data_IF_708837372891
#
_entry.id   IF_708837372891
#
_cell.length_a   1.000
_cell.length_b   1.000
_cell.length_c   1.000
_cell.angle_alpha   90.00
_cell.angle_beta   90.00
_cell.angle_gamma   90.00
#
_symmetry.space_group_name_H-M   'P 1'
#
loop_
_entity.id
_entity.type
_entity.pdbx_description
1 polymer ?
#
# COMPACT_ATOMS: atom_id res chain seq x y z
N UNK A 1 19.82 2.68 -8.86
CA UNK A 1 18.89 3.89 -7.89
C UNK A 1 18.32 3.77 -6.80
N UNK A 2 17.24 2.34 -7.27
CA UNK A 2 15.93 3.07 -6.05
C UNK A 2 16.97 2.54 -4.54
N UNK A 3 18.06 1.89 -4.62
CA UNK A 3 18.39 0.80 -3.94
C UNK A 3 19.33 1.73 -2.69
N UNK A 4 19.57 2.86 -3.57
CA UNK A 4 20.52 3.80 -2.75
C UNK A 4 19.88 5.13 -2.57
N UNK A 5 18.55 5.55 -3.19
CA UNK A 5 17.83 6.51 -2.91
C UNK A 5 17.23 7.55 -1.77
N UNK A 6 17.56 6.30 -0.70
CA UNK A 6 16.95 7.02 0.34
C UNK A 6 18.40 8.02 1.89
N UNK A 7 19.41 6.77 1.26
CA UNK A 7 20.62 7.15 1.63
C UNK A 7 21.30 8.08 1.04
N UNK A 8 20.82 8.69 -0.39
CA UNK A 8 21.75 9.73 -1.12
C UNK A 8 20.98 10.54 -0.77
N UNK A 9 19.62 10.77 -0.60
CA UNK A 9 18.38 11.89 -0.29
C UNK A 9 18.93 12.50 0.87
N UNK A 10 19.21 11.37 2.31
CA UNK A 10 19.97 11.57 3.23
C UNK A 10 21.07 12.65 3.08
N UNK A 11 22.21 12.28 3.00
CA UNK A 11 23.24 12.86 1.96
C UNK A 11 23.54 13.84 1.77
N UNK A 12 22.34 13.99 0.56
CA UNK A 12 22.14 15.91 0.31
C UNK A 12 21.36 16.39 1.07
N UNK A 13 20.50 16.02 1.52
CA UNK A 13 19.96 16.97 2.70
C UNK A 13 21.25 17.24 3.94
N UNK A 14 22.19 16.72 4.21
CA UNK A 14 23.24 16.65 5.17
C UNK A 14 24.48 17.38 4.81
N UNK A 15 24.78 17.57 3.50
CA UNK A 15 26.32 17.76 2.15
C UNK A 15 25.75 19.28 2.61
N UNK A 16 25.33 20.23 3.12
CA UNK A 16 25.87 21.74 3.18
C UNK A 16 25.95 22.49 2.03
N UNK A 17 25.36 21.84 0.98
CA UNK A 17 25.52 22.61 -0.49
C UNK A 17 24.51 23.31 -0.35
N UNK A 18 24.81 24.65 -1.45
CA UNK A 18 24.05 25.59 -1.62
C UNK A 18 22.63 24.97 -1.47
N UNK A 19 21.57 26.05 -0.77
CA UNK A 19 20.21 25.73 -0.53
C UNK A 19 19.92 27.20 -1.35
N UNK A 20 18.32 27.21 -2.41
CA UNK A 20 18.07 28.27 -2.83
C UNK A 20 16.28 28.00 -3.06
N UNK A 21 15.35 28.84 -4.01
CA UNK A 21 14.03 28.68 -4.10
C UNK A 21 14.41 27.90 -5.59
N UNK A 22 13.92 27.04 -5.52
CA UNK A 22 13.73 26.25 -6.69
C UNK A 22 12.18 25.99 -7.29
N UNK A 23 12.20 25.96 -9.26
CA UNK A 23 10.69 26.08 -9.46
C UNK A 23 10.10 24.16 -9.73
N UNK A 24 11.20 23.45 -9.51
CA UNK A 24 10.85 21.91 -9.39
C UNK A 24 10.45 21.74 -10.73
N UNK A 25 9.76 22.29 -11.62
CA UNK A 25 9.29 21.94 -13.40
C UNK A 25 10.06 22.66 -14.11
N UNK A 26 11.42 23.41 -14.01
CA UNK A 26 11.85 24.24 -14.81
C UNK A 26 12.27 24.06 -16.12
N UNK A 27 11.63 23.51 -17.45
CA UNK A 27 11.68 23.20 -18.55
C UNK A 27 10.82 23.97 -19.67
N UNK A 28 11.41 23.30 -20.97
CA UNK A 28 11.09 24.73 -22.08
C UNK A 28 9.50 24.93 -22.04
N UNK A 29 9.04 23.72 -21.57
CA UNK A 29 7.22 23.73 -21.35
C UNK A 29 6.79 25.26 -20.43
N UNK A 30 7.32 25.32 -19.42
CA UNK A 30 7.50 26.59 -18.70
C UNK A 30 7.64 27.81 -19.06
N UNK A 31 8.28 27.86 -20.24
CA UNK A 31 9.20 29.07 -20.77
C UNK A 31 8.45 29.28 -21.76
N UNK A 32 7.96 31.21 -22.00
CA UNK A 32 7.51 31.64 -22.85
C UNK A 32 8.97 32.45 -23.18
N UNK A 33 8.77 32.70 -24.05
CA UNK A 33 9.99 33.64 -24.96
C UNK A 33 9.06 34.99 -25.76
N UNK A 34 9.58 35.81 -25.34
CA UNK A 34 9.21 37.11 -26.11
C UNK A 34 9.85 37.25 -27.85
N UNK A 35 8.95 38.29 -28.35
CA UNK A 35 9.68 38.49 -29.83
C UNK A 35 10.81 39.37 -30.07
N UNK A 36 11.88 38.88 -30.83
CA UNK A 36 12.85 39.95 -31.08
C UNK A 36 12.74 41.49 -30.37
N UNK A 37 13.21 42.05 -29.39
CA UNK A 37 13.41 43.04 -29.09
C UNK A 37 12.43 42.96 -27.87
N UNK A 38 11.42 42.78 -27.66
CA UNK A 38 10.35 42.66 -26.27
C UNK A 38 11.45 42.89 -25.15
N UNK A 39 10.89 43.85 -24.40
CA UNK A 39 11.15 44.38 -23.01
C UNK A 39 11.43 43.38 -22.26
N UNK A 40 10.66 42.24 -22.06
CA UNK A 40 10.48 40.75 -21.55
C UNK A 40 10.75 39.51 -22.66
N UNK A 41 12.24 39.36 -22.90
CA UNK A 41 12.62 38.17 -23.57
C UNK A 41 12.35 36.92 -23.32
N UNK A 42 12.01 36.36 -21.89
CA UNK A 42 11.53 35.14 -21.47
C UNK A 42 10.85 35.62 -20.31
N UNK A 43 9.98 34.78 -19.64
CA UNK A 43 9.08 34.56 -18.74
C UNK A 43 8.61 33.29 -18.41
N UNK A 44 8.99 32.80 -17.53
CA UNK A 44 8.70 31.11 -16.59
C UNK A 44 7.72 31.58 -15.94
N UNK A 45 6.51 30.38 -16.11
CA UNK A 45 5.03 30.10 -15.52
C UNK A 45 5.42 28.99 -14.73
N UNK A 46 4.13 28.90 -14.56
CA UNK A 46 3.96 27.39 -13.75
C UNK A 46 4.52 27.08 -12.72
N UNK A 47 4.58 28.11 -11.52
CA UNK A 47 5.10 28.07 -10.51
C UNK A 47 4.46 27.10 -9.20
N UNK A 48 3.72 26.13 -9.58
CA UNK A 48 3.44 25.34 -8.75
C UNK A 48 3.90 24.57 -7.60
N UNK A 49 5.09 24.28 -7.88
CA UNK A 49 6.02 23.24 -7.98
C UNK A 49 7.27 23.44 -7.25
N UNK A 50 7.27 25.03 -6.85
CA UNK A 50 7.88 26.10 -6.28
C UNK A 50 8.12 25.60 -4.63
N UNK A 51 10.03 25.23 -4.34
CA UNK A 51 10.31 25.02 -3.09
C UNK A 51 11.38 25.43 -2.81
N UNK A 52 12.09 25.27 -1.33
CA UNK A 52 13.32 25.77 -1.07
C UNK A 52 13.90 23.88 -0.91
N UNK A 53 14.95 23.89 -2.04
CA UNK A 53 15.76 22.74 -1.99
C UNK A 53 17.24 23.17 -2.41
N UNK A 54 17.75 22.28 -3.04
CA UNK A 54 19.26 21.89 -3.44
C UNK A 54 19.60 22.92 -4.67
N UNK A 55 19.74 24.21 -4.95
CA UNK A 55 20.20 25.15 -5.93
C UNK A 55 20.25 24.85 -7.03
N UNK A 56 20.95 23.83 -7.67
CA UNK A 56 21.25 23.15 -8.88
C UNK A 56 20.07 22.48 -9.39
N UNK A 57 19.15 22.26 -8.78
CA UNK A 57 17.97 21.11 -9.29
C UNK A 57 17.84 21.71 -10.22
N UNK A 58 17.22 22.59 -10.69
CA UNK A 58 16.44 23.32 -11.92
C UNK A 58 17.44 23.52 -13.08
N UNK A 59 18.73 23.77 -13.01
CA UNK A 59 19.80 23.59 -13.92
C UNK A 59 19.72 22.32 -14.49
N UNK A 60 19.81 21.62 -13.17
CA UNK A 60 20.10 19.84 -13.79
C UNK A 60 19.49 19.29 -14.20
N UNK A 61 18.05 19.86 -14.16
CA UNK A 61 16.82 19.30 -14.42
C UNK A 61 16.56 20.11 -16.08
N UNK A 62 16.65 20.73 -16.30
CA UNK A 62 17.01 22.04 -17.11
C UNK A 62 17.79 21.35 -19.07
N UNK A 63 19.43 20.98 -18.17
CA UNK A 63 19.94 20.69 -19.18
C UNK A 63 19.81 18.46 -19.41
N UNK A 64 19.57 18.29 -18.69
CA UNK A 64 18.75 16.80 -18.61
C UNK A 64 17.78 16.72 -19.74
N UNK A 65 16.56 17.66 -19.45
CA UNK A 65 15.44 17.34 -20.72
C UNK A 65 15.44 18.25 -22.33
N UNK A 66 16.04 19.74 -21.86
CA UNK A 66 15.59 20.81 -23.05
C UNK A 66 16.58 20.71 -24.38
N UNK A 67 17.54 19.61 -24.09
CA UNK A 67 18.39 19.94 -25.42
C UNK A 67 18.34 18.16 -26.23
N UNK A 68 18.32 17.94 -27.15
CA UNK A 68 18.62 16.42 -27.75
C UNK A 68 20.13 16.18 -27.07
N UNK A 69 20.41 14.79 -26.89
CA UNK A 69 21.51 13.96 -26.44
C UNK A 69 22.87 14.88 -26.38
N UNK A 70 22.84 14.75 -28.32
CA UNK A 70 23.84 15.69 -28.91
C UNK A 70 24.12 16.96 -29.05
N UNK A 71 23.68 17.82 -28.48
CA UNK A 71 23.54 19.14 -28.47
C UNK A 71 24.15 19.61 -27.29
N UNK A 72 23.53 19.04 -26.00
CA UNK A 72 23.81 18.84 -24.66
C UNK A 72 25.23 18.19 -24.42
N UNK A 73 25.58 17.45 -24.89
CA UNK A 73 27.09 17.13 -24.89
C UNK A 73 27.61 18.27 -25.72
N UNK A 74 27.46 18.72 -26.92
CA UNK A 74 28.01 19.52 -27.09
C UNK A 74 28.61 21.15 -26.32
N UNK A 75 27.47 21.61 -26.06
CA UNK A 75 27.44 22.95 -25.39
C UNK A 75 27.58 22.81 -23.90
N UNK A 76 27.55 21.96 -22.98
CA UNK A 76 27.45 21.41 -21.74
C UNK A 76 28.62 22.67 -21.14
N UNK A 77 29.51 22.59 -21.17
CA UNK A 77 30.98 23.11 -20.48
C UNK A 77 29.91 24.62 -20.84
N UNK A 78 30.00 25.14 -22.13
CA UNK A 78 29.44 26.58 -22.30
C UNK A 78 28.08 27.00 -20.90
N UNK A 79 27.22 25.97 -21.01
CA UNK A 79 25.75 26.32 -20.66
C UNK A 79 26.21 26.31 -18.83
N UNK A 80 27.26 25.35 -18.21
CA UNK A 80 27.56 26.13 -16.93
C UNK A 80 28.49 27.01 -16.53
N UNK A 81 29.06 27.46 -17.72
CA UNK A 81 30.13 28.65 -17.65
C UNK A 81 28.60 29.72 -17.67
N UNK A 82 28.10 29.82 -18.94
CA UNK A 82 26.94 30.94 -18.73
C UNK A 82 26.21 31.04 -17.47
N UNK A 83 25.64 30.02 -16.98
CA UNK A 83 24.93 29.81 -15.62
C UNK A 83 25.20 30.67 -14.43
N UNK A 84 26.88 29.89 -14.57
CA UNK A 84 27.96 30.40 -13.80
C UNK A 84 27.97 32.00 -13.60
N UNK A 85 28.09 32.74 -14.81
CA UNK A 85 28.35 34.15 -14.71
C UNK A 85 27.12 34.82 -14.43
N UNK A 86 26.21 34.06 -15.02
CA UNK A 86 24.47 34.89 -14.61
C UNK A 86 24.47 34.98 -13.21
N UNK A 87 24.91 34.47 -12.47
CA UNK A 87 24.88 34.11 -10.85
C UNK A 87 25.50 35.41 -10.34
N UNK A 88 26.28 36.21 -10.90
CA UNK A 88 26.93 37.35 -10.83
C UNK A 88 27.64 37.68 -9.73
N UNK A 89 28.89 36.42 -9.04
CA UNK A 89 29.61 37.01 -7.95
C UNK A 89 29.48 37.13 -6.67
N UNK A 90 27.78 37.22 -6.39
CA UNK A 90 26.96 37.82 -5.23
C UNK A 90 26.83 36.49 -4.47
N UNK A 91 27.06 35.37 -4.83
CA UNK A 91 27.42 33.81 -4.03
C UNK A 91 28.97 33.68 -4.45
N UNK A 92 29.80 32.98 -2.92
CA UNK A 92 30.83 32.57 -2.85
C UNK A 92 30.79 31.05 -3.68
N UNK A 93 30.28 30.68 -5.31
CA UNK A 93 29.90 29.41 -5.39
C UNK A 93 31.29 29.75 -6.70
N UNK A 94 31.71 28.67 -6.93
CA UNK A 94 32.77 28.22 -8.21
C UNK A 94 32.25 27.37 -9.46
N UNK A 95 32.94 27.63 -10.87
CA UNK A 95 32.34 26.48 -11.29
C UNK A 95 32.34 25.31 -10.71
N UNK A 96 33.27 25.06 -10.59
CA UNK A 96 33.43 23.27 -9.81
C UNK A 96 32.49 23.18 -8.80
N UNK A 97 32.03 23.95 -8.05
CA UNK A 97 30.79 23.73 -7.34
C UNK A 97 29.87 23.92 -8.37
N UNK A 98 29.31 24.50 -9.25
CA UNK A 98 27.81 24.33 -10.11
C UNK A 98 28.35 22.99 -11.38
N UNK A 99 29.01 22.60 -10.94
CA UNK A 99 29.55 21.04 -12.02
C UNK A 99 28.90 19.62 -10.82
N UNK A 100 29.79 19.86 -10.09
CA UNK A 100 29.29 19.07 -9.26
C UNK A 100 27.77 19.02 -8.33
N UNK A 101 27.10 20.02 -8.17
CA UNK A 101 26.33 20.20 -7.89
C UNK A 101 25.13 19.98 -9.11
N UNK A 102 25.28 20.31 -9.98
CA UNK A 102 24.24 19.50 -11.77
C UNK A 102 24.88 18.31 -11.49
N UNK A 103 25.91 17.47 -11.21
CA UNK A 103 26.27 16.12 -11.34
C UNK A 103 25.51 15.61 -10.22
N UNK A 104 26.00 15.76 -9.16
CA UNK A 104 24.46 15.56 -7.80
C UNK A 104 22.97 15.78 -7.82
N UNK A 105 22.62 16.85 -8.67
CA UNK A 105 21.17 16.88 -8.82
C UNK A 105 20.36 16.41 -9.94
N UNK A 106 21.48 15.58 -11.15
CA UNK A 106 21.07 14.90 -12.56
C UNK A 106 20.24 14.10 -12.49
N UNK A 107 20.19 13.28 -11.16
CA UNK A 107 18.47 12.02 -10.78
C UNK A 107 17.44 13.16 -10.50
N UNK A 108 17.52 14.12 -10.21
CA UNK A 108 15.87 14.89 -9.99
C UNK A 108 15.43 14.75 -11.68
N UNK A 109 15.75 14.93 -13.06
CA UNK A 109 14.94 14.88 -13.85
C UNK A 109 14.95 13.18 -14.42
N UNK A 110 15.74 12.36 -13.89
CA UNK A 110 15.29 10.80 -13.63
C UNK A 110 14.15 10.58 -12.91
N UNK A 111 13.62 10.87 -11.83
CA UNK A 111 12.67 10.74 -10.69
C UNK A 111 11.20 11.65 -11.62
N UNK A 112 11.70 12.63 -11.90
CA UNK A 112 10.55 13.55 -12.41
C UNK A 112 9.88 12.62 -13.91
N UNK A 113 10.32 11.75 -14.53
CA UNK A 113 10.54 11.49 -15.84
C UNK A 113 9.46 9.93 -15.53
N UNK A 114 10.13 9.51 -14.25
CA UNK A 114 9.05 8.32 -13.46
C UNK A 114 8.27 8.32 -12.84
N UNK A 115 8.07 9.71 -12.09
CA UNK A 115 6.48 10.29 -11.02
C UNK A 115 5.81 10.74 -12.14
N UNK A 116 6.14 11.54 -12.36
CA UNK A 116 5.04 12.49 -13.17
C UNK A 116 4.01 11.63 -14.43
N UNK A 117 4.39 10.97 -14.89
CA UNK A 117 3.38 9.78 -15.72
C UNK A 117 1.94 9.17 -15.27
N UNK A 118 2.57 9.28 -13.54
CA UNK A 118 1.44 8.33 -12.71
C UNK A 118 0.66 9.13 -11.84
N UNK A 119 0.74 10.52 -12.47
CA UNK A 119 -0.20 11.64 -11.81
C UNK A 119 -0.81 12.40 -12.84
N UNK A 120 -0.90 11.71 -13.96
CA UNK A 120 -1.60 12.64 -14.79
C UNK A 120 -2.12 11.70 -16.27
N UNK A 121 -3.11 11.90 -16.81
CA UNK A 121 -4.00 11.02 -17.56
C UNK A 121 -3.40 10.65 -18.84
N UNK A 122 -3.00 8.90 -19.13
CA UNK A 122 -2.27 9.13 -19.75
C UNK A 122 -2.79 9.36 -21.81
N UNK A 123 -1.85 9.91 -22.65
CA UNK A 123 -2.00 10.16 -23.58
C UNK A 123 -0.50 9.42 -24.30
N UNK A 124 -0.82 9.09 -25.76
CA UNK A 124 0.34 9.15 -26.73
C UNK A 124 1.28 10.52 -26.45
N UNK A 125 0.76 11.27 -27.04
CA UNK A 125 1.55 12.62 -26.99
C UNK A 125 2.35 12.33 -25.16
N UNK A 126 1.53 12.28 -24.47
CA UNK A 126 2.32 12.15 -23.01
C UNK A 126 3.34 11.19 -23.24
N UNK A 127 3.10 10.13 -23.38
CA UNK A 127 4.00 8.85 -23.20
C UNK A 127 5.06 9.05 -24.15
N UNK A 128 5.36 9.86 -25.07
CA UNK A 128 6.28 10.05 -26.05
C UNK A 128 7.34 11.18 -25.20
N UNK A 129 5.99 12.22 -24.85
CA UNK A 129 6.83 13.22 -23.99
C UNK A 129 7.77 12.49 -22.46
N UNK A 130 7.39 11.89 -21.73
CA UNK A 130 8.16 10.49 -20.85
C UNK A 130 8.93 10.17 -21.46
N UNK A 131 9.11 9.43 -22.41
CA UNK A 131 10.20 8.38 -22.64
C UNK A 131 10.78 9.21 -23.06
N UNK A 132 11.15 10.68 -24.12
CA UNK A 132 11.92 11.45 -24.11
C UNK A 132 13.09 12.28 -22.77
N UNK A 133 11.81 12.08 -22.03
CA UNK A 133 12.63 12.87 -20.55
C UNK A 133 13.29 12.09 -20.41
N UNK A 134 12.85 10.61 -19.97
CA UNK A 134 13.66 9.57 -19.14
C UNK A 134 14.71 9.25 -20.24
N UNK A 135 15.14 9.70 -21.27
CA UNK A 135 15.97 8.94 -21.82
C UNK A 135 17.12 9.89 -22.10
N UNK A 136 16.52 11.03 -21.96
CA UNK A 136 17.64 12.09 -21.77
C UNK A 136 18.07 12.50 -20.83
N UNK A 137 17.39 12.38 -19.97
CA UNK A 137 17.93 12.35 -18.10
C UNK A 137 18.80 11.15 -17.91
N UNK A 138 18.35 10.17 -18.35
CA UNK A 138 19.04 9.26 -17.92
C UNK A 138 20.49 9.17 -18.13
N UNK A 139 20.41 9.27 -20.01
CA UNK A 139 21.82 9.93 -19.76
C UNK A 139 22.62 11.13 -19.69
N UNK A 140 22.07 11.90 -18.67
CA UNK A 140 22.80 12.88 -18.70
C UNK A 140 23.42 12.42 -17.13
N UNK A 141 22.59 11.52 -16.76
CA UNK A 141 23.09 10.99 -15.51
C UNK A 141 24.45 10.25 -15.54
N UNK A 142 24.53 9.49 -17.22
CA UNK A 142 25.95 8.93 -17.44
C UNK A 142 26.62 10.00 -18.19
N UNK A 143 26.52 10.51 -18.57
CA UNK A 143 27.12 11.83 -19.23
C UNK A 143 28.12 12.35 -17.49
N UNK A 144 27.65 12.65 -16.98
CA UNK A 144 28.01 13.38 -15.73
C UNK A 144 28.99 12.38 -14.66
N UNK A 145 28.87 11.52 -14.73
CA UNK A 145 29.25 10.12 -14.20
C UNK A 145 28.73 10.00 -12.52
N UNK A 146 27.23 10.82 -12.44
CA UNK A 146 26.84 11.18 -11.41
C UNK A 146 26.23 9.50 -10.68
N UNK A 147 26.31 8.26 -11.57
CA UNK A 147 26.45 6.94 -10.56
C UNK A 147 27.23 7.22 -9.49
N UNK A 148 28.50 7.71 -9.33
CA UNK A 148 29.33 7.22 -8.62
C UNK A 148 29.33 8.11 -7.27
N UNK A 149 28.43 9.37 -7.29
CA UNK A 149 27.89 9.81 -6.20
C UNK A 149 27.15 9.39 -5.35
N UNK A 150 26.23 8.09 -5.67
CA UNK A 150 25.08 7.36 -4.85
C UNK A 150 25.95 6.29 -4.10
N UNK A 151 25.62 6.83 -3.10
CA UNK A 151 25.94 5.59 -1.61
C UNK A 151 25.37 4.26 -2.05
N UNK A 152 26.86 3.37 -1.54
CA UNK A 152 26.53 1.77 -1.53
C UNK A 152 25.17 1.38 -1.99
N UNK A 153 24.60 0.42 -2.73
CA UNK A 153 23.32 -0.25 -2.17
C UNK A 153 22.74 -0.27 -0.77
N UNK A 154 21.75 -0.40 -0.10
CA UNK A 154 21.04 -0.59 1.05
C UNK A 154 20.21 -1.08 1.07
N UNK A 155 19.68 -2.09 1.44
CA UNK A 155 18.17 -2.94 1.83
C UNK A 155 18.12 -2.25 3.45
N UNK A 156 16.62 -1.42 3.20
CA UNK A 156 16.56 -0.57 4.48
C UNK A 156 16.33 -2.07 5.04
N UNK A 157 16.19 -1.48 6.52
CA UNK A 157 15.35 -2.44 7.60
C UNK A 157 14.10 -2.07 7.46
N UNK A 158 13.11 -3.59 7.44
CA UNK A 158 11.43 -3.32 7.43
C UNK A 158 11.62 -1.92 8.64
N UNK A 159 10.15 -1.35 8.39
CA UNK A 159 9.73 -0.98 9.36
C UNK A 159 8.40 -1.35 10.55
N UNK A 160 8.70 -1.12 11.43
CA UNK A 160 8.36 -1.92 12.19
C UNK A 160 7.12 -0.80 13.36
N UNK A 161 5.74 -0.94 13.73
CA UNK A 161 4.97 -0.43 14.42
C UNK A 161 5.55 -0.12 16.06
N UNK A 162 4.99 0.73 16.60
CA UNK A 162 5.27 0.91 17.86
C UNK A 162 4.38 0.42 18.69
N UNK A 163 4.45 0.09 20.06
CA UNK A 163 3.52 -0.41 21.06
C UNK A 163 2.05 0.94 21.01
N UNK A 164 2.32 1.86 20.79
CA UNK A 164 1.24 3.05 20.92
C UNK A 164 0.32 2.87 19.31
N UNK A 165 0.97 2.56 18.48
CA UNK A 165 0.27 2.18 17.90
C UNK A 165 -0.85 1.29 17.61
N UNK A 166 -0.78 0.04 18.50
CA UNK A 166 -1.84 -0.53 18.91
C UNK A 166 -3.46 0.07 19.72
N UNK A 167 -2.91 1.48 20.05
CA UNK A 167 -4.25 2.39 20.28
C UNK A 167 -5.05 2.72 18.82
N UNK A 168 -5.86 3.71 19.25
CA UNK A 168 -6.70 4.99 18.22
C UNK A 168 -6.12 5.66 18.53
N UNK A 169 -6.22 6.49 16.87
CA UNK A 169 -5.30 7.29 16.34
C UNK A 169 -6.29 8.97 15.91
N UNK A 170 -5.75 9.86 16.12
CA UNK A 170 -7.00 10.71 15.87
C UNK A 170 -6.91 11.21 14.21
N UNK A 171 -8.74 11.45 14.08
CA UNK A 171 -8.68 11.59 12.79
C UNK A 171 -8.39 12.93 11.88
N UNK A 172 -7.74 12.35 10.67
CA UNK A 172 -7.87 13.85 10.01
C UNK A 172 -9.24 14.59 9.43
N UNK A 173 -9.42 15.86 9.66
CA UNK A 173 -10.56 16.46 8.34
C UNK A 173 -11.02 16.20 7.47
N UNK A 174 -10.22 14.87 6.67
CA UNK A 174 -10.32 14.52 5.26
C UNK A 174 -11.56 13.41 5.33
N UNK A 175 -12.31 13.52 3.69
CA UNK A 175 -13.29 12.29 3.94
C UNK A 175 -12.75 11.30 3.77
N UNK A 176 -13.48 10.08 4.18
CA UNK A 176 -13.15 8.64 3.82
C UNK A 176 -11.52 8.15 4.84
N UNK A 177 -11.60 9.15 5.80
CA UNK A 177 -10.45 9.00 6.43
C UNK A 177 -11.11 7.81 7.80
N UNK A 178 -10.50 6.74 8.09
CA UNK A 178 -11.06 5.48 8.69
C UNK A 178 -9.81 4.97 9.25
N UNK A 179 -10.15 4.28 10.82
CA UNK A 179 -9.56 3.61 11.45
C UNK A 179 -10.07 1.88 11.39
N UNK A 180 -9.12 1.10 11.67
CA UNK A 180 -9.97 -0.55 11.46
C UNK A 180 -8.98 -1.44 11.79
N UNK A 181 -9.08 -2.28 12.60
CA UNK A 181 -8.87 -3.70 13.37
C UNK A 181 -9.23 -4.91 12.73
N UNK A 182 -8.54 -5.47 12.32
CA UNK A 182 -8.62 -6.74 11.64
C UNK A 182 -8.23 -7.94 12.24
N UNK A 183 -8.43 -9.06 12.38
CA UNK A 183 -8.42 -10.52 12.67
C UNK A 183 -8.93 -11.38 11.73
N UNK A 184 -8.13 -12.71 11.41
CA UNK A 184 -8.69 -13.54 10.52
C UNK A 184 -7.78 -15.11 11.34
N UNK A 185 -8.47 -16.18 11.41
CA UNK A 185 -8.17 -17.21 11.63
C UNK A 185 -8.36 -18.40 10.46
N UNK A 186 -7.34 -19.21 10.41
CA UNK A 186 -8.38 -21.08 9.49
C UNK A 186 -7.31 -21.79 10.00
N UNK A 187 -8.57 -22.95 10.53
CA UNK A 187 -8.42 -24.24 11.16
C UNK A 187 -8.35 -25.44 10.31
N UNK A 188 -7.58 -25.80 9.64
CA UNK A 188 -8.04 -26.90 8.14
C UNK A 188 -8.38 -28.37 9.20
N UNK A 189 -7.83 -28.66 10.11
CA UNK A 189 -8.50 -29.26 10.99
C UNK A 189 -9.67 -30.18 11.30
N UNK A 190 -10.36 -28.49 11.42
CA UNK A 190 -11.58 -28.29 11.57
C UNK A 190 -12.57 -27.88 10.31
N UNK A 191 -11.79 -27.82 9.18
CA UNK A 191 -12.10 -26.81 8.08
C UNK A 191 -13.30 -25.81 8.16
N UNK A 192 -12.25 -24.84 9.04
CA UNK A 192 -13.41 -23.84 9.68
C UNK A 192 -12.03 -22.14 9.46
N UNK A 193 -12.95 -21.48 8.88
CA UNK A 193 -12.01 -20.45 8.73
C UNK A 193 -12.89 -18.89 9.10
N UNK A 194 -12.33 -17.83 9.91
CA UNK A 194 -13.05 -17.08 10.07
C UNK A 194 -12.54 -15.76 9.92
N UNK A 195 -13.43 -14.53 10.04
CA UNK A 195 -12.50 -12.92 10.08
C UNK A 195 -13.25 -12.03 11.42
N UNK A 196 -12.85 -10.89 11.82
CA UNK A 196 -13.69 -10.10 12.44
C UNK A 196 -12.87 -8.78 12.10
N UNK A 197 -13.66 -7.58 11.70
CA UNK A 197 -13.54 -6.57 11.92
C UNK A 197 -13.97 -5.49 12.50
N UNK A 198 -13.29 -4.18 13.51
CA UNK A 198 -14.17 -3.04 13.73
C UNK A 198 -13.82 -1.84 12.96
N UNK A 199 -14.00 -1.18 12.23
CA UNK A 199 -13.79 -0.06 10.92
C UNK A 199 -14.62 1.36 11.82
N UNK A 200 -13.94 2.14 12.27
CA UNK A 200 -14.99 3.53 12.88
C UNK A 200 -14.09 4.43 11.55
N UNK A 201 -15.50 4.92 11.12
CA UNK A 201 -15.70 6.31 9.89
C UNK A 201 -15.80 7.25 10.83
N UNK A 202 -15.00 7.91 11.42
CA UNK A 202 -15.77 9.12 12.22
C UNK A 202 -15.73 10.43 12.05
N UNK A 203 -15.41 10.65 10.36
CA UNK A 203 -16.36 11.88 9.52
C UNK A 203 -17.49 11.44 9.29
N UNK A 204 -18.07 10.38 9.40
CA UNK A 204 -19.36 10.08 9.03
C UNK A 204 -20.07 9.62 10.30
N UNK A 205 -19.57 9.53 11.17
CA UNK A 205 -19.82 9.44 12.23
C UNK A 205 -20.62 8.33 12.63
N UNK A 206 -20.36 7.03 12.50
CA UNK A 206 -20.55 5.66 12.50
C UNK A 206 -19.54 4.69 12.44
N UNK A 207 -19.31 3.61 12.82
CA UNK A 207 -18.35 2.49 13.04
C UNK A 207 -19.23 1.06 12.15
N UNK A 208 -18.28 0.00 11.81
CA UNK A 208 -18.69 -1.20 10.62
C UNK A 208 -18.02 -2.20 11.75
N UNK A 209 -18.90 -3.09 12.63
CA UNK A 209 -18.80 -4.37 12.92
C UNK A 209 -18.75 -5.70 11.98
N UNK A 210 -18.22 -6.43 11.64
CA UNK A 210 -18.05 -7.31 10.70
C UNK A 210 -17.93 -8.66 11.66
N UNK A 211 -18.30 -9.63 11.46
CA UNK A 211 -17.73 -10.97 12.02
C UNK A 211 -18.49 -12.12 10.60
N UNK A 212 -16.91 -12.62 10.44
CA UNK A 212 -17.71 -14.11 9.34
C UNK A 212 -16.98 -15.47 9.64
N UNK A 213 -17.50 -16.21 9.47
CA UNK A 213 -17.47 -17.73 9.28
C UNK A 213 -18.01 -18.65 8.17
N UNK A 214 -16.63 -19.23 7.89
CA UNK A 214 -17.25 -20.17 6.84
C UNK A 214 -16.01 -21.31 6.75
N UNK A 215 -16.65 -22.24 6.05
CA UNK A 215 -16.01 -23.70 5.88
C UNK A 215 -16.92 -24.78 4.91
N UNK A 216 -15.97 -25.68 4.30
CA UNK A 216 -16.64 -26.19 3.33
C UNK A 216 -17.80 -27.30 4.56
N UNK A 217 -19.00 -27.40 3.82
CA UNK A 217 -19.66 -28.26 4.48
C UNK A 217 -20.78 -27.65 5.65
N UNK A 218 -20.50 -26.15 5.94
CA UNK A 218 -21.59 -25.10 6.59
C UNK A 218 -22.13 -24.00 6.03
N UNK A 219 -23.29 -23.31 6.22
CA UNK A 219 -23.11 -22.51 5.93
C UNK A 219 -22.28 -20.97 6.04
N UNK A 220 -22.00 -20.20 5.31
CA UNK A 220 -21.10 -18.85 5.84
C UNK A 220 -22.23 -17.93 7.04
N UNK A 221 -21.62 -18.00 7.68
CA UNK A 221 -22.51 -17.42 8.92
C UNK A 221 -21.91 -15.81 8.73
N UNK A 222 -22.54 -14.35 9.03
CA UNK A 222 -22.15 -13.81 9.09
C UNK A 222 -22.66 -12.46 10.41
N UNK A 223 -22.13 -11.81 10.79
CA UNK A 223 -22.47 -10.35 12.03
C UNK A 223 -22.38 -9.31 10.91
N UNK A 224 -23.19 -8.70 10.54
CA UNK A 224 -22.71 -6.90 9.48
C UNK A 224 -23.56 -6.04 10.38
N UNK A 225 -22.77 -5.39 10.99
CA UNK A 225 -23.53 -4.22 11.34
C UNK A 225 -22.49 -2.91 10.77
N UNK A 226 -23.77 -2.39 10.13
CA UNK A 226 -22.73 -1.18 8.79
C UNK A 226 -23.04 0.43 9.79
N UNK A 227 -23.32 0.21 10.92
CA UNK A 227 -24.16 1.94 10.63
C UNK A 227 -24.29 2.12 12.50
N UNK A 228 -23.50 0.84 13.19
CA UNK A 228 -22.95 1.47 14.80
C UNK A 228 -23.25 2.70 14.95
N UNK A 229 -23.06 2.94 16.03
CA UNK A 229 -22.47 4.20 16.82
C UNK A 229 -21.06 3.89 17.14
N UNK A 230 -20.69 5.46 16.95
CA UNK A 230 -18.77 5.46 16.93
C UNK A 230 -18.93 4.86 19.07
N UNK A 231 -18.20 4.42 19.36
CA UNK A 231 -17.36 3.98 20.43
C UNK A 231 -17.33 5.09 21.15
N UNK A 232 -17.06 5.66 22.26
CA UNK A 232 -15.89 6.14 23.39
C UNK A 232 -15.03 5.76 23.07
N UNK A 233 -14.76 4.22 23.03
CA UNK A 233 -12.97 3.93 22.90
C UNK A 233 -13.34 2.53 21.83
N UNK A 234 -12.25 2.87 20.97
CA UNK A 234 -12.26 1.26 20.38
C UNK A 234 -12.66 -0.04 20.63
N UNK A 235 -11.54 -0.19 22.14
CA UNK A 235 -11.81 -1.31 23.08
C UNK A 235 -13.49 -2.18 23.45
N UNK A 236 -14.44 -1.39 23.30
CA UNK A 236 -15.94 -1.89 23.30
C UNK A 236 -17.02 -1.11 22.13
N UNK A 237 -17.20 -1.49 21.30
CA UNK A 237 -18.16 -1.53 20.70
C UNK A 237 -19.92 -1.91 20.70
N UNK A 238 -20.42 -1.16 21.21
CA UNK A 238 -22.07 -2.05 21.06
C UNK A 238 -23.19 -1.48 20.28
N UNK A 239 -24.40 -2.53 19.68
CA UNK A 239 -25.60 -2.01 19.18
C UNK A 239 -26.22 -2.22 19.82
N UNK A 240 -27.70 -2.53 19.30
CA UNK A 240 -28.64 -3.37 20.22
C UNK A 240 -28.95 -5.03 19.94
N UNK A 241 -27.93 -5.43 19.19
CA UNK A 241 -27.73 -6.46 18.59
C UNK A 241 -26.28 -7.40 18.59
N UNK A 242 -25.59 -6.34 18.72
CA UNK A 242 -23.75 -7.09 18.87
C UNK A 242 -22.59 -6.41 19.82
N UNK A 243 -22.22 -6.72 20.22
CA UNK A 243 -21.55 -6.01 21.02
C UNK A 243 -20.47 -6.62 21.00
N UNK A 244 -19.40 -6.08 20.78
CA UNK A 244 -17.71 -5.96 20.16
C UNK A 244 -17.23 -5.55 21.04
N UNK A 245 -15.96 -6.95 21.79
CA UNK A 245 -15.04 -6.03 22.87
C UNK A 245 -13.32 -6.71 22.63
N UNK A 246 -12.69 -5.57 21.88
CA UNK A 246 -11.35 -5.35 21.29
C UNK A 246 -10.53 -5.24 22.80
N UNK A 247 -9.27 -5.79 23.15
CA UNK A 247 -8.72 -5.74 24.48
C UNK A 247 -6.79 -6.48 23.47
N UNK A 248 -5.86 -4.96 23.29
CA UNK A 248 -4.73 -5.66 23.76
C UNK A 248 -3.99 -5.93 25.26
N UNK A 249 -3.67 -7.65 25.29
CA UNK A 249 -3.64 -7.84 26.29
C UNK A 249 -2.36 -7.58 26.40
N UNK A 250 -1.30 -7.44 25.40
CA UNK A 250 -0.08 -7.43 25.14
C UNK A 250 0.53 -6.55 24.14
N UNK A 251 0.83 -5.40 23.75
CA UNK A 251 0.91 -4.33 22.16
C UNK A 251 1.60 -5.22 21.48
N UNK A 252 1.00 -4.88 20.30
CA UNK A 252 1.87 -5.81 19.49
C UNK A 252 2.36 -7.44 19.66
N UNK A 253 1.53 -8.18 20.58
CA UNK A 253 1.94 -9.19 21.44
C UNK A 253 0.87 -9.96 21.43
N UNK A 254 0.24 -9.57 21.95
CA UNK A 254 -1.56 -10.16 22.16
C UNK A 254 -2.88 -9.86 22.35
N UNK A 255 -3.90 -9.66 21.31
CA UNK A 255 -4.99 -9.18 21.40
C UNK A 255 -5.86 -10.11 21.32
N UNK A 256 -6.56 -10.03 22.40
CA UNK A 256 -8.58 -10.65 22.65
C UNK A 256 -9.75 -9.86 22.10
N UNK A 257 -10.42 -11.07 21.65
CA UNK A 257 -11.60 -10.77 20.35
C UNK A 257 -12.71 -11.32 21.14
N UNK A 258 -13.66 -10.53 22.04
CA UNK A 258 -14.98 -11.32 22.23
C UNK A 258 -16.12 -10.24 21.48
N UNK A 259 -16.79 -11.54 20.79
CA UNK A 259 -18.48 -10.64 20.04
C UNK A 259 -19.45 -11.89 20.63
N UNK A 260 -20.26 -11.21 21.00
CA UNK A 260 -21.80 -11.31 20.98
C UNK A 260 -22.58 -11.19 20.28
N UNK A 261 -23.23 -11.38 18.88
CA UNK A 261 -24.65 -10.99 18.37
C UNK A 261 -25.36 -12.16 17.64
N UNK A 262 -26.36 -11.19 17.24
CA UNK A 262 -27.09 -12.17 16.36
C UNK A 262 -26.58 -11.77 14.95
N UNK A 263 -26.87 -12.78 13.53
CA UNK A 263 -26.11 -12.43 12.37
C UNK A 263 -27.40 -13.16 11.83
N UNK A 264 -26.73 -13.62 10.64
CA UNK A 264 -27.21 -14.78 9.14
C UNK A 264 -26.17 -15.65 8.73
N UNK A 265 -27.06 -16.99 8.66
CA UNK A 265 -26.70 -17.81 7.89
C UNK A 265 -26.93 -17.88 6.43
N UNK A 266 -25.99 -18.22 5.53
CA UNK A 266 -26.31 -18.29 4.19
C UNK A 266 -25.79 -19.05 3.68
N UNK A 267 -26.62 -20.27 2.63
CA UNK A 267 -26.38 -21.17 2.24
C UNK A 267 -25.28 -21.44 0.66
N UNK A 268 -25.92 -20.22 -0.19
CA UNK A 268 -25.27 -19.63 -0.93
C UNK A 268 -24.38 -18.28 -0.59
N UNK A 269 -23.08 -17.96 -0.05
CA UNK A 269 -22.21 -17.19 0.29
C UNK A 269 -22.21 -16.17 -0.77
N UNK A 270 -22.35 -15.78 -2.21
CA UNK A 270 -22.60 -14.91 -2.77
C UNK A 270 -24.21 -14.05 -2.63
N UNK A 271 -25.06 -14.68 -1.93
CA UNK A 271 -25.62 -13.78 -1.51
C UNK A 271 -25.31 -12.64 -0.98
N UNK A 272 -24.26 -12.80 0.24
CA UNK A 272 -23.72 -11.61 0.49
C UNK A 272 -23.17 -10.75 -0.34
N UNK A 273 -23.08 -10.90 -1.60
CA UNK A 273 -22.48 -10.14 -2.68
C UNK A 273 -23.46 -8.98 -3.29
N UNK A 274 -25.11 -9.51 -2.70
CA UNK A 274 -26.24 -9.46 -3.98
C UNK A 274 -27.53 -9.17 -2.78
N UNK A 275 -27.72 -9.76 -1.58
CA UNK A 275 -28.73 -9.29 -0.70
C UNK A 275 -28.78 -9.96 0.79
N UNK A 276 -27.84 -9.01 1.43
CA UNK A 276 -27.53 -9.70 2.71
C UNK A 276 -28.82 -10.20 3.65
N UNK A 277 -30.03 -9.91 3.14
CA UNK A 277 -30.91 -9.62 4.21
C UNK A 277 -31.82 -11.22 4.07
N UNK A 278 -31.50 -11.99 3.04
CA UNK A 278 -31.80 -13.43 2.81
C UNK A 278 -31.41 -14.99 3.30
N UNK A 279 -30.59 -14.37 4.18
CA UNK A 279 -29.78 -15.07 5.10
C UNK A 279 -30.60 -15.54 6.38
N UNK A 280 -30.44 -17.07 6.94
CA UNK A 280 -31.49 -17.22 8.25
C UNK A 280 -31.15 -16.57 9.26
N UNK A 281 -31.84 -16.34 10.41
CA UNK A 281 -30.88 -15.68 12.26
C UNK A 281 -30.27 -16.42 12.75
N UNK A 282 -29.30 -16.53 12.92
CA UNK A 282 -28.56 -16.73 13.98
C UNK A 282 -27.57 -16.02 14.95
N UNK A 283 -27.63 -17.05 16.25
CA UNK A 283 -26.67 -16.49 16.86
C UNK A 283 -25.17 -16.77 17.21
N UNK A 284 -24.24 -15.82 17.21
CA UNK A 284 -23.02 -15.53 17.55
C UNK A 284 -21.92 -15.71 18.81
N UNK A 285 -21.68 -16.15 19.05
CA UNK A 285 -20.53 -16.06 20.33
C UNK A 285 -19.37 -16.42 19.79
N UNK A 286 -18.44 -15.74 19.70
CA UNK A 286 -16.94 -15.65 19.50
C UNK A 286 -16.16 -15.02 20.63
N UNK A 287 -14.82 -15.79 21.24
CA UNK A 287 -13.56 -15.46 22.34
C UNK A 287 -12.52 -16.03 22.12
N UNK A 288 -11.71 -15.16 21.40
CA UNK A 288 -10.85 -15.61 20.61
C UNK A 288 -9.28 -14.72 20.97
N UNK A 289 -8.20 -15.23 20.54
CA UNK A 289 -7.45 -14.75 21.39
C UNK A 289 -6.16 -14.70 20.01
N UNK A 290 -5.11 -13.79 19.68
CA UNK A 290 -4.31 -13.36 18.53
C UNK A 290 -2.77 -13.45 19.17
N UNK A 291 -2.45 -14.48 19.30
CA UNK A 291 -0.87 -14.27 19.81
C UNK A 291 0.21 -14.45 18.50
N UNK A 292 0.78 -13.23 18.82
CA UNK A 292 2.30 -12.96 17.35
C UNK A 292 3.27 -13.77 17.31
N UNK A 293 3.77 -14.47 16.52
CA UNK A 293 4.44 -15.45 16.26
C UNK A 293 5.54 -14.98 15.26
N UNK A 294 5.46 -13.93 14.53
CA UNK A 294 6.44 -13.37 13.73
C UNK A 294 6.96 -12.10 14.20
N UNK A 295 7.65 -11.44 13.36
CA UNK A 295 7.67 -10.06 12.84
C UNK A 295 7.21 -9.13 12.71
N UNK A 296 6.53 -8.36 13.63
CA UNK A 296 5.69 -6.98 12.60
C UNK A 296 5.82 -6.61 11.80
N UNK A 297 5.01 -6.27 10.97
CA UNK A 297 5.41 -5.86 9.52
C UNK A 297 4.48 -4.53 9.19
N UNK A 298 5.11 -3.22 9.36
CA UNK A 298 4.80 -1.56 8.63
C UNK A 298 4.88 -1.66 7.36
N UNK A 299 3.53 -0.82 6.74
CA UNK A 299 3.57 -0.49 5.49
C UNK A 299 4.38 0.69 5.22
N UNK A 300 5.02 0.99 4.05
CA UNK A 300 5.93 2.58 3.68
C UNK A 300 4.95 3.01 3.63
N UNK A 301 3.97 2.59 2.31
CA UNK A 301 3.19 3.68 1.89
C UNK A 301 1.72 4.36 2.28
N UNK A 302 1.70 3.73 3.45
CA UNK A 302 0.30 4.02 4.25
C UNK A 302 0.77 3.67 5.92
N UNK A 303 -0.01 4.08 6.65
CA UNK A 303 -0.34 3.84 8.19
C UNK A 303 -1.02 2.47 7.97
N UNK A 304 -0.62 1.21 8.03
CA UNK A 304 -0.94 0.53 8.51
C UNK A 304 0.45 -0.91 8.43
N UNK A 305 -0.01 -2.00 10.13
CA UNK A 305 0.83 -2.98 10.14
C UNK A 305 0.45 -4.34 9.80
N UNK A 306 0.83 -4.95 9.57
CA UNK A 306 0.29 -6.53 9.94
C UNK A 306 1.23 -7.11 11.04
N UNK A 307 0.47 -8.33 11.27
CA UNK A 307 0.85 -9.26 12.70
C UNK A 307 0.79 -10.71 12.20
N UNK A 308 1.28 -11.88 11.85
CA UNK A 308 1.23 -12.76 12.12
C UNK A 308 0.70 -13.76 13.11
N UNK A 309 -0.21 -14.41 13.17
CA UNK A 309 -0.52 -14.97 15.00
C UNK A 309 -0.83 -15.99 14.64
N UNK A 310 -0.71 -16.98 15.66
CA UNK A 310 -1.53 -18.07 16.46
C UNK A 310 -2.92 -17.67 16.77
N UNK A 311 -4.13 -18.37 16.96
CA UNK A 311 -5.09 -18.43 17.48
C UNK A 311 -5.89 -19.24 18.26
N UNK A 312 -6.32 -18.69 19.59
CA UNK A 312 -6.90 -19.55 19.85
C UNK A 312 -8.29 -19.34 20.98
N UNK A 313 -9.02 -20.45 21.45
CA UNK A 313 -10.45 -20.03 21.91
C UNK A 313 -11.21 -20.40 20.94
N UNK A 314 -12.55 -20.00 21.04
CA UNK A 314 -13.82 -20.52 21.32
C UNK A 314 -14.65 -19.94 20.08
N UNK A 315 -15.69 -20.33 18.87
CA UNK A 315 -16.64 -19.53 18.66
C UNK A 315 -17.42 -20.69 18.45
N UNK A 316 -18.70 -20.53 18.82
CA UNK A 316 -20.23 -20.97 18.57
C UNK A 316 -21.51 -20.19 18.22
N UNK A 317 -22.07 -21.03 17.19
CA UNK A 317 -22.79 -20.79 16.45
C UNK A 317 -24.10 -21.77 16.34
N UNK A 318 -25.36 -21.51 16.53
CA UNK A 318 -26.71 -21.95 16.71
C UNK A 318 -26.16 -23.26 18.24
N UNK A 319 -25.19 -23.11 19.03
CA UNK A 319 -25.06 -24.29 19.62
C UNK A 319 -24.16 -25.32 19.02
N UNK A 320 -23.74 -25.09 18.00
CA UNK A 320 -22.20 -26.09 17.61
C UNK A 320 -21.25 -24.92 17.94
N UNK A 321 -20.44 -25.74 18.42
CA UNK A 321 -18.72 -24.80 19.04
C UNK A 321 -17.69 -25.33 18.82
N UNK A 322 -17.00 -24.48 18.39
CA UNK A 322 -15.41 -24.61 17.55
C UNK A 322 -14.61 -24.20 18.31
N UNK A 323 -13.65 -25.08 19.00
CA UNK A 323 -12.46 -24.84 19.60
C UNK A 323 -11.23 -24.90 19.09
N UNK A 324 -10.55 -23.82 19.29
CA UNK A 324 -9.13 -23.60 18.19
C UNK A 324 -7.87 -23.56 19.65
N UNK A 325 -7.13 -24.00 18.76
CA UNK A 325 -5.56 -24.32 19.63
C UNK A 325 -4.62 -23.72 18.48
N UNK A 326 -3.86 -22.82 18.51
CA UNK A 326 -2.86 -21.90 18.06
C UNK A 326 -3.41 -22.49 16.50
N UNK A 327 -4.42 -21.93 15.90
CA UNK A 327 -4.65 -22.04 14.36
C UNK A 327 -3.89 -20.72 14.01
N UNK A 328 -3.71 -21.14 12.94
CA UNK A 328 -3.11 -19.98 11.73
C UNK A 328 -3.95 -19.00 11.54
N UNK A 329 -3.41 -17.87 11.58
CA UNK A 329 -4.06 -16.01 11.75
C UNK A 329 -3.26 -14.58 11.26
N UNK A 330 -3.91 -13.72 10.93
CA UNK A 330 -3.08 -12.68 11.05
C UNK A 330 -4.34 -11.92 11.53
N UNK A 331 -3.41 -10.40 11.52
CA UNK A 331 -4.34 -9.16 12.53
C UNK A 331 -3.42 -8.11 11.71
N UNK A 332 -4.15 -7.37 11.26
CA UNK A 332 -3.76 -5.72 10.92
C UNK A 332 -4.49 -5.01 11.79
N UNK A 333 -3.83 -3.55 11.21
CA UNK A 333 -4.57 -2.37 12.21
C UNK A 333 -4.10 -0.92 11.11
N UNK A 334 -5.04 -0.62 10.93
CA UNK A 334 -4.89 0.79 9.61
C UNK A 334 -5.29 1.75 10.05
N UNK A 335 -4.74 3.26 9.82
CA UNK A 335 -5.26 4.82 9.98
C UNK A 335 -5.27 5.39 8.90
N UNK A 336 -5.87 6.28 8.11
CA UNK A 336 -5.72 6.38 6.87
C UNK A 336 -7.12 7.27 6.17
N UNK A 337 -6.99 8.12 5.08
CA UNK A 337 -7.87 7.97 4.56
C UNK A 337 -8.02 7.04 3.32
N UNK A 338 -8.50 6.62 3.06
CA UNK A 338 -9.53 5.15 2.37
C UNK A 338 -10.44 5.23 1.31
N UNK A 339 -10.49 5.08 -0.39
CA UNK A 339 -11.27 5.11 -0.81
C UNK A 339 -11.09 4.15 -1.48
N UNK A 340 -12.10 2.78 -0.86
CA UNK A 340 -12.60 1.36 -1.65
C UNK A 340 -12.90 1.60 -2.93
N UNK A 341 -13.63 1.77 -3.38
CA UNK A 341 -13.77 2.75 -4.88
C UNK A 341 -13.11 2.81 -5.80
N UNK A 342 -12.12 3.48 -5.63
CA UNK A 342 -10.90 4.17 -5.98
C UNK A 342 -9.32 2.89 -6.50
N UNK A 343 -9.81 2.45 -6.21
CA UNK A 343 -8.64 1.24 -6.46
C UNK A 343 -9.25 -0.27 -6.39
N UNK A 344 -9.01 -0.95 -7.33
CA UNK A 344 -8.64 -2.44 -6.53
C UNK A 344 -7.61 -3.15 -6.05
N UNK A 345 -7.40 -4.18 -5.51
CA UNK A 345 -6.49 -5.03 -4.87
C UNK A 345 -6.21 -6.73 -4.44
N UNK A 346 -5.57 -7.43 -4.75
CA UNK A 346 -5.57 -8.39 -4.48
C UNK A 346 -4.50 -8.57 -2.65
N UNK A 347 -4.98 -8.82 -1.38
CA UNK A 347 -4.48 -8.50 -0.12
C UNK A 347 -4.31 -10.35 -0.14
N UNK A 348 -3.78 -10.51 0.76
CA UNK A 348 -3.14 -12.27 1.19
C UNK A 348 -2.51 -12.20 2.38
N UNK A 349 -2.75 -13.21 3.61
CA UNK A 349 -1.63 -13.75 4.56
C UNK A 349 -2.05 -14.87 4.49
N UNK A 350 -0.66 -15.48 4.48
CA UNK A 350 -0.80 -17.14 4.74
C UNK A 350 0.29 -17.81 5.22
N UNK A 351 -0.10 -18.76 5.63
CA UNK A 351 0.89 -19.58 6.71
C UNK A 351 1.30 -20.81 6.68
N UNK A 352 2.22 -20.82 6.48
CA UNK A 352 2.82 -22.39 5.55
C UNK A 352 3.40 -23.34 6.96
N UNK A 353 2.97 -24.72 7.05
CA UNK A 353 3.02 -25.80 7.74
C UNK A 353 4.74 -25.83 8.41
N UNK A 354 5.68 -24.76 7.97
CA UNK A 354 6.97 -25.03 8.24
C UNK A 354 7.29 -23.73 9.03
N UNK A 355 6.68 -23.17 9.51
CA UNK A 355 6.44 -21.45 10.21
C UNK A 355 7.03 -20.48 8.91
N UNK A 356 6.79 -20.64 8.19
CA UNK A 356 6.94 -19.43 6.82
C UNK A 356 5.51 -18.62 7.03
N UNK A 357 5.73 -16.93 6.84
CA UNK A 357 4.63 -16.24 6.81
C UNK A 357 5.09 -15.38 5.64
N UNK A 358 3.64 -15.12 4.68
CA UNK A 358 3.78 -14.88 3.51
C UNK A 358 2.81 -13.61 3.35
N UNK A 359 2.76 -12.43 3.32
CA UNK A 359 1.78 -11.32 3.09
C UNK A 359 2.38 -10.58 2.03
N UNK A 360 1.14 -10.05 1.14
CA UNK A 360 1.32 -10.23 -0.17
C UNK A 360 -0.17 -8.98 -0.39
N UNK A 361 0.22 -7.42 -1.03
CA UNK A 361 -0.70 -7.14 -1.36
C UNK A 361 -0.31 -6.76 -2.98
N UNK A 362 -1.21 -6.62 -4.23
CA UNK A 362 -1.56 -6.69 -5.45
C UNK A 362 -2.25 -4.99 -5.93
N UNK A 363 -1.62 -3.75 -5.56
CA UNK A 363 -2.60 -2.50 -5.97
C UNK A 363 -2.83 -2.39 -7.67
N UNK A 364 -3.73 -2.47 -7.75
CA UNK A 364 -4.23 -2.33 -9.59
C UNK A 364 -5.21 -0.94 -9.07
N UNK A 365 -4.57 0.47 -9.49
CA UNK A 365 -4.97 1.64 -9.51
C UNK A 365 -5.02 1.67 -11.43
N UNK A 366 -6.46 1.88 -11.49
CA UNK A 366 -7.20 2.46 -13.05
C UNK A 366 -5.91 3.35 -13.73
N UNK A 367 -5.29 3.30 -15.21
CA UNK A 367 -4.58 3.93 -15.68
C UNK A 367 -2.93 3.57 -15.28
N UNK A 368 -2.64 2.66 -14.45
CA UNK A 368 -1.29 2.79 -13.91
C UNK A 368 -1.05 1.25 -13.68
N UNK A 369 0.47 1.16 -14.06
CA UNK A 369 0.81 -0.33 -13.40
C UNK A 369 0.36 -0.54 -12.16
N UNK A 370 0.04 -1.90 -12.74
CA UNK A 370 -0.09 -2.62 -10.62
C UNK A 370 1.65 -2.36 -10.20
N UNK A 371 1.12 -2.83 -8.63
CA UNK A 371 2.24 -2.79 -8.03
C UNK A 371 2.32 -3.57 -7.17
N UNK A 372 3.19 -3.74 -5.95
CA UNK A 372 3.41 -5.02 -5.04
C UNK A 372 3.79 -4.50 -3.98
N UNK A 373 3.36 -4.95 -2.77
CA UNK A 373 4.23 -4.86 -1.23
C UNK A 373 3.47 -6.01 -0.71
N UNK A 374 4.70 -6.28 0.38
CA UNK A 374 4.14 -7.26 1.37
C UNK A 374 5.19 -8.06 2.07
N UNK A 375 5.52 -9.03 2.69
CA UNK A 375 6.78 -9.42 3.03
C UNK A 375 6.75 -10.81 3.13
N UNK A 376 7.57 -12.08 3.47
CA UNK A 376 7.73 -13.45 3.47
C UNK A 376 8.84 -13.18 4.85
N UNK A 377 8.67 -13.92 5.53
CA UNK A 377 9.54 -14.41 6.75
C UNK A 377 9.80 -15.71 6.81
N UNK A 378 10.46 -16.53 6.89
CA UNK A 378 10.93 -18.22 7.20
C UNK A 378 10.74 -18.00 9.11
N UNK A 379 10.31 -19.32 9.46
CA UNK A 379 10.60 -19.32 10.80
C UNK A 379 12.02 -19.25 11.19
N UNK A 380 12.10 -18.08 12.20
CA UNK A 380 13.27 -17.72 13.09
C UNK A 380 14.68 -16.82 11.77
N UNK A 381 14.12 -16.52 10.90
CA UNK A 381 14.27 -15.41 9.72
C UNK A 381 14.17 -14.20 9.99
N UNK A 382 14.79 -13.01 9.58
CA UNK A 382 14.19 -12.14 9.51
C UNK A 382 13.69 -12.10 8.34
N UNK A 383 12.28 -10.87 8.53
CA UNK A 383 11.33 -10.65 7.51
C UNK A 383 11.77 -9.71 6.45
N UNK A 384 12.08 -10.50 5.29
CA UNK A 384 11.97 -9.70 3.68
C UNK A 384 11.21 -8.73 3.48
N UNK A 385 11.40 -7.99 2.92
CA UNK A 385 10.17 -7.03 2.31
C UNK A 385 10.22 -7.49 0.52
N UNK A 386 9.16 -7.64 0.44
CA UNK A 386 8.38 -7.72 -1.11
C UNK A 386 8.66 -6.15 -1.97
N UNK A 387 8.77 -6.89 -3.06
CA UNK A 387 9.09 -5.88 -4.61
C UNK A 387 8.39 -6.12 -5.58
N UNK A 388 7.47 -6.70 -5.09
CA UNK A 388 6.65 -7.18 -6.43
C UNK A 388 5.85 -8.36 -5.93
N UNK A 389 4.40 -8.19 -5.61
CA UNK A 389 3.09 -8.81 -6.04
C UNK A 389 2.40 -9.22 -6.57
N UNK A 390 2.02 -10.16 -7.81
CA UNK A 390 1.13 -10.68 -8.86
C UNK A 390 0.43 -11.57 -8.77
N UNK A 391 -0.69 -11.40 -8.66
CA UNK A 391 -2.42 -11.97 -8.57
C UNK A 391 -2.38 -12.39 -9.80
N UNK A 392 -3.24 -13.99 -9.96
CA UNK A 392 -3.43 -14.31 -11.13
C UNK A 392 -4.75 -15.12 -10.69
N UNK A 393 -6.39 -14.82 -10.38
CA UNK A 393 -7.34 -15.23 -10.48
C UNK A 393 -7.90 -15.41 -11.54
N UNK A 394 -9.28 -16.35 -11.02
CA UNK A 394 -10.35 -17.04 -11.68
C UNK A 394 -11.87 -16.56 -10.61
N UNK A 395 -12.67 -16.36 -11.65
CA UNK A 395 -14.00 -16.50 -11.09
C UNK A 395 -14.90 -16.77 -11.29
N UNK A 396 -15.91 -17.63 -10.53
CA UNK A 396 -17.14 -18.39 -11.09
C UNK A 396 -18.22 -17.19 -11.36
N UNK A 397 -19.11 -17.34 -12.55
CA UNK A 397 -20.25 -16.98 -12.54
C UNK A 397 -21.54 -16.56 -11.56
N UNK A 398 -20.85 -16.74 -10.15
CA UNK A 398 -21.40 -16.09 -9.02
C UNK A 398 -20.46 -15.16 -8.45
N UNK A 399 -19.25 -15.17 -8.60
CA UNK A 399 -18.29 -13.54 -8.73
C UNK A 399 -17.31 -14.41 -7.49
N UNK A 400 -17.46 -15.25 -7.02
CA UNK A 400 -16.84 -15.72 -6.07
C UNK A 400 -15.54 -16.46 -6.75
N UNK A 401 -14.47 -16.01 -5.67
CA UNK A 401 -12.55 -16.89 -6.57
C UNK A 401 -12.96 -18.39 -7.00
N UNK A 402 -12.30 -18.89 -7.58
CA UNK A 402 -12.22 -20.10 -7.82
C UNK A 402 -11.49 -20.56 -7.37
N UNK A 403 -9.96 -20.33 -7.94
CA UNK A 403 -8.67 -20.44 -7.52
C UNK A 403 -7.50 -18.77 -8.04
N UNK A 404 -7.05 -18.98 -7.60
CA UNK A 404 -5.70 -17.59 -7.14
C UNK A 404 -3.95 -18.44 -7.28
N UNK A 405 -2.95 -17.57 -8.40
CA UNK A 405 -2.01 -17.41 -8.28
C UNK A 405 -1.18 -16.76 -7.55
N UNK A 406 -0.22 -16.90 -6.75
CA UNK A 406 0.02 -15.70 -6.35
C UNK A 406 2.07 -15.81 -6.56
N UNK A 407 2.45 -14.99 -7.12
CA UNK A 407 4.01 -14.50 -7.69
C UNK A 407 4.18 -13.33 -6.81
N UNK A 408 5.41 -13.77 -5.66
CA UNK A 408 6.30 -12.66 -5.05
C UNK A 408 7.65 -12.35 -5.24
N UNK A 409 8.10 -11.56 -5.06
CA UNK A 409 9.25 -11.12 -5.16
C UNK A 409 9.79 -10.40 -4.39
N UNK A 410 11.10 -10.44 -3.61
CA UNK A 410 11.79 -11.09 -3.95
C UNK A 410 12.06 -12.71 -3.32
N UNK A 411 12.55 -13.60 -3.87
CA UNK A 411 12.36 -14.78 -3.48
C UNK A 411 11.73 -16.32 -4.07
N UNK A 412 11.32 -15.54 -5.67
CA UNK A 412 11.10 -16.62 -6.49
C UNK A 412 9.71 -17.34 -5.56
N UNK A 413 8.56 -16.74 -5.15
CA UNK A 413 7.64 -17.71 -4.40
C UNK A 413 6.80 -17.71 -5.09
N UNK A 414 6.02 -18.84 -5.86
CA UNK A 414 5.01 -19.20 -6.32
C UNK A 414 3.62 -19.95 -5.66
N UNK A 415 2.81 -19.24 -5.13
CA UNK A 415 2.07 -19.71 -4.41
C UNK A 415 0.49 -19.88 -5.10
N UNK A 416 -0.25 -21.29 -4.98
CA UNK A 416 -1.38 -21.53 -5.49
C UNK A 416 -2.42 -21.42 -4.21
N UNK A 417 -3.58 -21.06 -4.44
CA UNK A 417 -4.38 -20.59 -3.59
C UNK A 417 -6.02 -21.46 -4.02
N UNK A 418 -5.85 -22.61 -3.49
CA UNK A 418 -7.26 -23.58 -3.31
C UNK A 418 -8.54 -23.17 -2.24
N UNK A 419 -9.35 -22.31 -2.51
CA UNK A 419 -10.62 -21.95 -1.86
C UNK A 419 -11.14 -23.04 -0.95
N UNK A 420 -11.51 -22.72 0.35
CA UNK A 420 -11.70 -23.46 0.95
C UNK A 420 -13.31 -23.02 1.26
N UNK A 421 -13.28 -21.99 1.92
CA UNK A 421 -14.54 -21.32 2.34
C UNK A 421 -14.53 -19.83 1.68
N UNK A 422 -15.64 -19.21 1.34
CA UNK A 422 -15.95 -17.65 1.39
C UNK A 422 -16.29 -17.36 2.13
N UNK A 423 -15.88 -16.14 2.72
CA UNK A 423 -16.91 -14.86 3.41
C UNK A 423 -16.66 -13.57 2.82
N UNK A 424 -17.38 -13.32 2.00
CA UNK A 424 -17.12 -12.12 1.43
C UNK A 424 -17.88 -11.02 1.48
N UNK A 425 -18.02 -9.65 1.66
CA UNK A 425 -18.93 -8.63 1.40
C UNK A 425 -19.05 -7.53 0.71
N UNK A 426 -20.02 -7.05 0.62
CA UNK A 426 -20.38 -5.50 -0.42
C UNK A 426 -20.64 -4.46 0.42
N UNK A 427 -19.76 -3.29 -0.07
CA UNK A 427 -19.33 -2.10 0.51
C UNK A 427 -20.39 -0.97 -1.07
N UNK A 428 -21.20 -0.02 -0.21
CA UNK A 428 -21.80 0.82 -0.74
C UNK A 428 -21.49 1.60 -0.09
N UNK A 429 -20.87 2.68 -0.68
CA UNK A 429 -20.62 4.19 -0.81
C UNK A 429 -22.06 4.88 -0.77
N UNK A 430 -22.13 6.07 0.19
CA UNK A 430 -23.03 7.33 0.45
C UNK A 430 -23.42 7.90 -1.30
N UNK A 431 -22.33 7.62 -2.47
CA UNK A 431 -23.05 8.40 -3.75
C UNK A 431 -23.27 7.33 -4.59
N UNK A 432 -23.70 5.65 -3.90
CA UNK A 432 -24.07 4.89 -5.19
C UNK A 432 -22.84 3.83 -5.64
N UNK A 433 -21.82 4.02 -5.13
CA UNK A 433 -20.51 3.49 -5.81
C UNK A 433 -20.57 2.00 -5.37
N UNK A 434 -19.94 1.21 -6.09
CA UNK A 434 -19.99 -0.50 -5.19
C UNK A 434 -18.53 -1.03 -5.29
N UNK A 435 -18.19 -1.66 -4.42
CA UNK A 435 -17.07 -2.37 -4.12
C UNK A 435 -17.27 -4.06 -3.44
N UNK A 436 -17.09 -4.84 -4.15
CA UNK A 436 -17.38 -6.24 -3.83
C UNK A 436 -15.84 -6.78 -3.53
N UNK A 437 -15.84 -7.41 -2.38
CA UNK A 437 -15.23 -7.48 -1.31
C UNK A 437 -15.17 -9.56 -1.45
N UNK A 438 -15.41 -10.37 -2.36
CA UNK A 438 -14.56 -11.48 -2.31
C UNK A 438 -13.67 -11.61 -1.73
N UNK A 439 -14.12 -12.66 -0.07
CA UNK A 439 -13.05 -13.24 0.53
C UNK A 439 -13.15 -14.24 1.08
N UNK A 440 -11.60 -14.80 1.16
CA UNK A 440 -11.67 -16.68 1.33
C UNK A 440 -10.96 -17.21 2.32
N UNK A 441 -10.81 -18.25 2.81
CA UNK A 441 -9.86 -19.11 3.93
C UNK A 441 -9.28 -19.80 2.84
N UNK A 442 -8.34 -20.57 2.28
CA UNK A 442 -7.62 -21.22 1.85
C UNK A 442 -6.70 -22.23 1.98
N UNK A 443 -6.21 -23.29 1.39
CA UNK A 443 -5.38 -23.99 1.18
C UNK A 443 -4.54 -23.51 0.23
N UNK A 444 -3.10 -23.71 1.03
CA UNK A 444 -1.69 -22.97 -0.17
C UNK A 444 -0.65 -23.88 0.02
N UNK A 445 -0.54 -24.38 -1.69
CA UNK A 445 0.48 -25.24 -2.01
C UNK A 445 1.44 -24.48 -2.86
N UNK A 446 2.87 -24.05 -2.44
CA UNK A 446 3.80 -22.98 -2.79
C UNK A 446 4.38 -24.28 -4.01
N UNK A 447 5.42 -23.90 -4.65
CA UNK A 447 5.93 -24.70 -6.17
C UNK A 447 6.98 -25.37 -5.78
N UNK A 448 7.75 -25.14 -4.89
CA UNK A 448 8.99 -25.80 -3.59
C UNK A 448 8.21 -27.08 -3.10
N UNK A 449 6.70 -27.36 -3.04
CA UNK A 449 6.06 -28.34 -2.10
C UNK A 449 5.87 -27.77 -1.06
N UNK A 450 5.93 -26.51 -0.77
CA UNK A 450 5.30 -26.48 1.13
C UNK A 450 3.49 -26.13 1.18
N UNK A 451 3.21 -26.55 1.51
CA UNK A 451 1.63 -26.44 1.91
C UNK A 451 1.60 -25.50 3.50
N UNK A 452 0.19 -25.10 3.48
CA UNK A 452 0.07 -24.35 4.36
C UNK A 452 -1.69 -24.02 4.18
N UNK A 453 -1.92 -22.98 5.21
CA UNK A 453 -3.85 -21.61 4.82
C UNK A 453 -3.19 -20.47 5.11
N UNK A 454 -4.27 -19.70 4.59
CA UNK A 454 -4.52 -18.25 5.11
C UNK A 454 -6.00 -17.85 4.36
N UNK A 455 -5.61 -16.65 4.56
CA UNK A 455 -6.57 -15.60 3.74
C UNK A 455 -6.47 -14.87 2.65
N UNK A 456 -7.11 -14.34 1.10
CA UNK A 456 -7.39 -13.92 0.63
C UNK A 456 -8.57 -12.99 0.71
N UNK A 457 -8.30 -11.64 0.08
CA UNK A 457 -9.26 -10.49 -0.17
C UNK A 457 -9.17 -9.99 -1.44
N UNK A 458 -10.19 -10.55 -2.18
CA UNK A 458 -9.99 -9.26 -3.75
C UNK A 458 -11.26 -8.35 -3.46
N UNK A 459 -10.50 -6.67 -3.77
CA UNK A 459 -11.72 -5.95 -3.82
C UNK A 459 -12.20 -5.48 -5.34
N UNK A 460 -13.17 -5.36 -5.82
CA UNK A 460 -13.59 -5.50 -7.31
C UNK A 460 -14.09 -4.26 -7.16
N UNK A 461 -13.90 -4.05 -7.87
CA UNK A 461 -14.52 -2.42 -7.82
C UNK A 461 -15.39 -2.94 -9.24
N UNK A 462 -17.45 -2.13 -9.27
CA UNK A 462 -17.91 -2.03 -10.18
C UNK A 462 -17.87 -1.24 -10.93
N UNK A 463 -17.79 -0.65 -12.79
CA UNK A 463 -18.05 0.84 -12.73
C UNK A 463 -19.78 1.54 -13.08
#
# INVERSE_FOLDING_TARGET
LVSSFDAYMAGEAASGRPQGLIHGDFRLDNMLFGEPGADRPLTVVDWQTVTWGPAFTDVAYFLGCALPVAQRREHYDALLHAYHDALGGQTPVTIDDVREGVRHQSFFGVLMAIVSPMLVARTDRGDEMFMAMMQRNAQHVLDADALTVLPAPSTPEPLQPSAEDEGSHEPTGEPLWSESWYFDFADPGQDVGGWVRLGLIPNEGHAWINALLCGPGMPTVAVLEWDAPLPDSYTHTSTGDVDLVLTATEPLQSHRVSLRGSGRAYDDPADLLRDESVGRPVDVVMDLEWTTVGTPYQYRITTRYELPCTVSGTVTVEGRSFTFVDAPGQRDHSWAVRDWWGMEWVWSALHLDDGTHLHGVEMRIPGMSSFGIGYHQRAGEQLVELQSVVARETFGDNELPLDTTLELEPGGITASIDVRGHAPVLLTSTDGRVSRFPRAWATVTTMDGRTGVGWVEWNRNLP
#
